data_IF_689401363842
#
_entry.id   IF_689401363842
#
_cell.length_a   1.000
_cell.length_b   1.000
_cell.length_c   1.000
_cell.angle_alpha   90.00
_cell.angle_beta   90.00
_cell.angle_gamma   90.00
#
_symmetry.space_group_name_H-M   'P 1'
#
loop_
_entity.id
_entity.type
_entity.pdbx_description
1 polymer ?
#
# COMPACT_ATOMS: atom_id res chain seq x y z
N UNK A 1 -3.73 -2.01 -19.67
CA UNK A 1 -3.32 -2.59 -21.28
C UNK A 1 -2.60 -3.26 -20.90
N UNK A 2 -2.97 -4.34 -21.38
CA UNK A 2 -2.14 -5.34 -21.84
C UNK A 2 -1.59 -5.67 -23.29
N UNK A 3 -0.44 -5.67 -23.56
CA UNK A 3 0.42 -5.79 -24.95
C UNK A 3 0.72 -6.93 -25.14
N UNK A 4 0.71 -8.00 -26.26
CA UNK A 4 1.53 -8.64 -26.56
C UNK A 4 2.42 -8.60 -27.91
N UNK A 5 3.54 -8.57 -28.08
CA UNK A 5 4.42 -8.38 -28.81
C UNK A 5 5.11 -9.14 -30.01
N UNK A 6 5.05 -9.85 -30.83
CA UNK A 6 5.87 -10.89 -31.75
C UNK A 6 6.06 -12.24 -30.41
N UNK A 7 4.74 -12.41 -29.42
CA UNK A 7 4.96 -13.47 -28.69
C UNK A 7 6.25 -13.52 -27.62
N UNK A 8 6.76 -12.30 -28.06
CA UNK A 8 8.47 -12.32 -27.22
C UNK A 8 8.03 -11.23 -25.89
N UNK A 9 7.60 -10.17 -26.20
CA UNK A 9 7.24 -9.01 -25.32
C UNK A 9 5.84 -9.12 -24.87
N UNK A 10 5.70 -9.17 -23.64
CA UNK A 10 5.07 -8.95 -22.87
C UNK A 10 4.31 -7.76 -21.74
N UNK A 11 3.71 -6.64 -22.31
CA UNK A 11 3.93 -5.76 -21.58
C UNK A 11 2.66 -5.18 -20.88
N UNK A 12 2.40 -5.12 -19.73
CA UNK A 12 0.82 -4.26 -18.75
C UNK A 12 1.29 -3.54 -18.11
N UNK A 13 0.38 -2.48 -18.31
CA UNK A 13 0.26 -1.14 -17.75
C UNK A 13 -1.01 -1.03 -17.31
N UNK A 14 -1.35 -0.52 -16.20
CA UNK A 14 -2.76 -0.21 -15.18
C UNK A 14 -2.79 1.11 -14.11
N UNK A 15 -3.57 1.70 -14.39
CA UNK A 15 -3.86 2.97 -13.13
C UNK A 15 -4.94 2.60 -12.30
N UNK A 16 -4.88 2.37 -11.34
CA UNK A 16 -5.87 2.45 -10.31
C UNK A 16 -6.58 3.36 -9.51
N UNK A 17 -7.60 4.05 -9.21
CA UNK A 17 -8.15 5.54 -8.53
C UNK A 17 -9.23 4.59 -7.39
N UNK A 18 -9.07 4.86 -6.15
CA UNK A 18 -9.83 4.59 -5.27
C UNK A 18 -9.84 5.81 -4.59
N UNK A 19 -10.83 5.92 -3.73
CA UNK A 19 -12.13 6.92 -3.00
C UNK A 19 -12.26 6.13 -1.55
N UNK A 20 -11.65 7.28 -0.91
CA UNK A 20 -11.93 6.64 0.75
C UNK A 20 -12.53 7.74 1.46
N UNK A 21 -13.70 7.61 1.74
CA UNK A 21 -14.53 8.36 2.91
C UNK A 21 -13.83 8.52 4.32
N UNK A 22 -13.05 7.77 5.05
CA UNK A 22 -12.02 7.86 6.00
C UNK A 22 -11.14 9.21 6.11
N UNK A 23 -10.64 9.71 4.81
CA UNK A 23 -9.92 10.98 4.63
C UNK A 23 -10.83 12.11 4.44
N UNK A 24 -9.92 13.47 4.88
CA UNK A 24 -10.53 14.45 4.20
C UNK A 24 -10.74 14.62 3.02
N UNK A 25 -11.55 15.31 2.60
CA UNK A 25 -11.83 15.77 1.51
C UNK A 25 -10.78 16.13 0.23
N UNK A 26 -9.55 16.79 0.42
CA UNK A 26 -8.70 17.03 -0.14
C UNK A 26 -7.76 15.44 -0.70
N UNK A 27 -7.85 14.65 0.64
CA UNK A 27 -7.06 13.76 0.26
C UNK A 27 -8.12 12.06 0.55
N UNK A 28 -8.69 12.27 -0.23
CA UNK A 28 -9.64 11.20 -0.35
C UNK A 28 -9.18 10.11 -1.57
N UNK A 29 -9.12 10.54 -2.33
CA UNK A 29 -8.62 10.03 -3.88
C UNK A 29 -7.00 9.83 -3.50
N UNK A 30 -6.61 7.96 -3.65
CA UNK A 30 -5.23 7.92 -4.23
C UNK A 30 -5.48 7.73 -5.56
N UNK A 31 -4.43 7.62 -5.85
CA UNK A 31 -4.03 7.31 -7.50
C UNK A 31 -2.61 5.96 -7.52
N UNK A 32 -3.36 4.82 -8.11
CA UNK A 32 -2.09 3.73 -7.95
C UNK A 32 -1.28 3.19 -9.33
N UNK A 33 -0.58 3.35 -9.96
CA UNK A 33 0.14 3.20 -11.52
C UNK A 33 0.43 1.62 -10.96
N UNK A 34 0.64 1.18 -11.74
CA UNK A 34 1.45 -0.22 -11.59
C UNK A 34 1.97 -0.46 -14.10
N UNK A 35 3.12 -1.23 -13.77
CA UNK A 35 3.54 -1.71 -14.80
C UNK A 35 4.59 -2.66 -14.67
N UNK A 36 4.41 -3.35 -15.95
CA UNK A 36 5.56 -4.57 -15.91
C UNK A 36 5.84 -5.49 -17.49
N UNK A 37 6.76 -5.57 -17.73
CA UNK A 37 7.38 -5.86 -18.85
C UNK A 37 8.07 -7.41 -18.58
N UNK A 38 7.74 -8.40 -19.38
CA UNK A 38 8.23 -9.69 -19.30
C UNK A 38 8.83 -10.00 -20.69
N UNK A 39 9.77 -10.37 -20.86
CA UNK A 39 10.85 -10.37 -22.03
C UNK A 39 10.80 -12.57 -22.07
N UNK A 40 10.26 -13.14 -23.16
CA UNK A 40 10.42 -14.51 -23.05
C UNK A 40 12.07 -14.62 -23.98
N UNK A 41 12.77 -14.25 -23.66
CA UNK A 41 14.38 -14.61 -24.21
C UNK A 41 14.31 -16.25 -25.16
N UNK A 42 13.64 -17.15 -24.72
CA UNK A 42 13.48 -18.52 -25.20
C UNK A 42 12.77 -18.47 -27.02
N UNK A 43 12.40 -17.34 -26.66
CA UNK A 43 12.04 -16.73 -28.62
C UNK A 43 12.88 -16.28 -29.19
N UNK A 44 13.33 -15.72 -28.76
CA UNK A 44 14.79 -15.53 -29.67
C UNK A 44 15.16 -16.47 -30.40
N UNK A 45 15.99 -15.57 -31.46
CA UNK A 45 16.37 -16.74 -32.82
C UNK A 45 17.98 -16.92 -31.95
N UNK A 46 18.84 -16.38 -32.02
CA UNK A 46 19.94 -16.12 -30.98
C UNK A 46 19.99 -18.10 -29.95
N UNK A 47 18.77 -17.71 -29.23
CA UNK A 47 18.29 -18.41 -27.89
C UNK A 47 17.95 -20.38 -28.90
N UNK A 48 17.82 -20.02 -29.78
CA UNK A 48 16.86 -21.22 -30.96
C UNK A 48 17.52 -22.27 -30.62
N UNK A 49 19.32 -22.25 -30.63
CA UNK A 49 20.20 -22.98 -30.79
C UNK A 49 20.41 -24.03 -29.73
N UNK A 50 19.89 -23.48 -28.62
CA UNK A 50 20.38 -24.02 -27.00
C UNK A 50 18.87 -25.10 -26.51
N UNK A 51 19.08 -26.19 -27.81
CA UNK A 51 18.13 -27.11 -27.06
C UNK A 51 17.70 -27.47 -25.88
N UNK A 52 18.73 -27.21 -24.71
CA UNK A 52 18.29 -28.15 -23.75
C UNK A 52 17.73 -26.71 -22.75
N UNK A 53 17.56 -25.42 -23.12
CA UNK A 53 16.91 -24.84 -22.26
C UNK A 53 15.17 -24.60 -22.88
N UNK A 54 14.68 -24.56 -22.47
CA UNK A 54 13.08 -24.81 -22.35
C UNK A 54 12.59 -23.53 -22.33
N UNK A 55 13.15 -22.80 -21.56
CA UNK A 55 12.39 -21.70 -20.85
C UNK A 55 13.43 -20.77 -20.21
N UNK A 56 13.12 -19.41 -20.89
CA UNK A 56 13.94 -18.82 -20.07
C UNK A 56 13.05 -16.69 -20.44
N UNK A 57 12.48 -16.66 -19.29
CA UNK A 57 11.42 -15.42 -19.18
C UNK A 57 12.38 -14.16 -18.21
N UNK A 58 12.57 -13.00 -19.00
CA UNK A 58 12.83 -12.15 -17.70
C UNK A 58 11.27 -10.84 -17.36
N UNK A 59 11.38 -11.18 -16.12
CA UNK A 59 10.60 -10.21 -15.88
C UNK A 59 10.75 -8.79 -14.66
N UNK A 60 10.31 -8.06 -15.56
CA UNK A 60 10.65 -6.18 -14.56
C UNK A 60 9.45 -5.98 -14.15
N UNK A 61 9.00 -5.75 -12.67
CA UNK A 61 7.52 -4.41 -12.82
C UNK A 61 7.92 -3.86 -11.51
N UNK A 62 6.59 -2.81 -11.23
CA UNK A 62 6.82 -1.40 -10.45
C UNK A 62 5.97 -1.16 -10.74
N UNK A 63 4.88 -1.27 -9.32
CA UNK A 63 3.58 -1.03 -8.84
C UNK A 63 3.96 0.12 -7.97
N UNK A 64 2.62 1.16 -7.37
CA UNK A 64 2.46 1.36 -6.32
C UNK A 64 1.11 0.83 -5.77
N UNK A 65 0.99 0.55 -5.07
CA UNK A 65 -0.37 0.54 -3.76
C UNK A 65 -0.44 1.14 -2.46
N UNK A 66 -1.90 1.48 -2.53
CA UNK A 66 -2.13 2.28 -0.99
C UNK A 66 -2.99 1.93 0.09
N UNK A 67 -3.04 2.03 1.34
CA UNK A 67 -3.43 1.21 2.59
C UNK A 67 -3.89 2.67 3.13
N UNK A 68 -4.99 2.21 3.70
CA UNK A 68 -6.55 3.01 4.36
C UNK A 68 -6.65 2.81 5.78
N UNK A 69 -6.14 1.64 6.05
CA UNK A 69 -6.29 0.95 7.71
C UNK A 69 -6.31 2.04 8.48
N UNK A 70 -7.28 2.93 8.85
CA UNK A 70 -7.45 3.70 9.65
C UNK A 70 -9.15 3.40 10.39
N UNK A 71 -9.46 3.74 11.22
CA UNK A 71 -10.89 3.33 11.77
C UNK A 71 -11.64 4.65 11.35
N UNK A 72 -13.15 4.42 10.53
CA UNK A 72 -14.03 5.63 10.50
C UNK A 72 -14.10 6.94 10.98
N UNK A 73 -13.67 8.02 10.80
CA UNK A 73 -14.39 9.11 11.34
C UNK A 73 -12.37 9.26 12.06
N UNK A 74 -11.59 8.73 11.96
CA UNK A 74 -10.35 9.53 12.53
C UNK A 74 -10.10 10.55 11.93
N UNK A 75 -10.33 10.90 10.98
CA UNK A 75 -9.90 12.55 10.68
C UNK A 75 -10.51 13.72 11.70
N UNK A 76 -12.23 13.36 11.61
CA UNK A 76 -13.03 14.41 12.21
C UNK A 76 -12.87 14.83 13.92
N UNK A 77 -12.93 15.58 14.61
CA UNK A 77 -13.08 15.82 16.13
C UNK A 77 -14.51 14.95 16.18
N UNK A 78 -14.80 14.36 16.91
CA UNK A 78 -16.14 13.24 17.81
C UNK A 78 -15.93 13.87 19.24
N UNK A 79 -17.55 13.69 19.61
CA UNK A 79 -17.99 14.24 21.04
C UNK A 79 -18.30 12.73 21.28
N UNK A 80 -18.16 12.09 22.89
CA UNK A 80 -18.69 11.31 23.58
C UNK A 80 -19.36 12.05 24.61
N UNK A 81 -19.56 10.93 25.37
CA UNK A 81 -20.06 11.18 27.16
C UNK A 81 -19.16 11.55 27.88
N UNK A 82 -18.88 12.46 28.41
CA UNK A 82 -17.65 12.69 29.16
C UNK A 82 -17.84 12.07 30.45
N UNK A 83 -16.80 11.74 30.92
CA UNK A 83 -16.35 11.17 32.92
C UNK A 83 -16.56 12.29 33.74
N UNK A 84 -16.81 13.40 33.32
CA UNK A 84 -17.05 14.41 34.43
C UNK A 84 -18.74 14.76 34.47
N UNK A 85 -19.62 14.53 35.66
CA UNK A 85 -20.74 14.57 36.15
C UNK A 85 -20.39 15.98 36.78
N UNK A 86 -21.73 16.69 35.78
CA UNK A 86 -21.54 18.15 36.91
C UNK A 86 -22.72 18.04 37.16
N UNK A 87 -23.15 18.40 38.55
CA UNK A 87 -24.53 18.49 39.37
C UNK A 87 -24.98 19.81 39.08
N UNK A 88 -26.42 20.39 39.07
CA UNK A 88 -26.85 21.18 38.60
C UNK A 88 -26.92 22.04 40.09
N UNK A 89 -27.84 22.93 40.00
CA UNK A 89 -28.37 23.78 41.63
C UNK A 89 -29.53 23.12 42.40
N UNK A 90 -29.83 22.24 41.72
CA UNK A 90 -30.85 20.84 41.93
C UNK A 90 -30.45 19.76 42.27
N UNK A 91 -28.93 19.86 42.10
CA UNK A 91 -28.19 18.44 42.58
C UNK A 91 -28.66 16.91 41.34
N UNK A 92 -29.04 17.46 40.30
CA UNK A 92 -28.96 16.71 38.83
C UNK A 92 -27.84 16.59 38.44
N UNK A 93 -27.63 14.97 37.56
CA UNK A 93 -26.20 14.92 36.78
C UNK A 93 -26.84 15.27 35.88
N UNK A 94 -25.29 16.26 35.37
CA UNK A 94 -25.36 16.68 33.73
C UNK A 94 -24.20 15.96 33.03
N UNK A 95 -24.48 15.09 32.32
CA UNK A 95 -23.96 14.48 30.83
C UNK A 95 -23.20 15.49 30.70
N UNK A 96 -21.67 15.71 30.46
CA UNK A 96 -21.15 16.32 29.86
C UNK A 96 -20.50 15.88 28.49
N UNK A 97 -19.99 16.59 27.20
CA UNK A 97 -19.52 16.29 26.06
C UNK A 97 -18.68 16.17 26.03
N UNK A 98 -17.37 15.49 25.62
CA UNK A 98 -15.81 15.78 25.98
C UNK A 98 -15.74 15.41 24.17
N UNK A 99 -14.22 16.18 23.79
CA UNK A 99 -14.10 15.66 22.40
C UNK A 99 -13.70 14.28 22.10
N UNK A 100 -13.43 13.21 21.79
CA UNK A 100 -12.73 11.91 22.34
C UNK A 100 -11.32 12.03 21.21
N UNK A 101 -11.79 12.53 20.27
CA UNK A 101 -10.86 11.98 19.11
C UNK A 101 -10.29 13.77 18.83
N UNK A 102 -8.87 13.99 18.40
CA UNK A 102 -8.60 15.50 17.78
C UNK A 102 -8.48 14.82 16.07
N UNK A 103 -8.92 15.99 15.66
CA UNK A 103 -9.46 16.28 14.18
C UNK A 103 -7.84 15.99 13.55
N UNK A 104 -7.57 15.53 12.22
CA UNK A 104 -6.26 15.20 11.71
C UNK A 104 -6.54 15.35 10.26
N UNK A 105 -6.86 16.64 9.48
CA UNK A 105 -7.41 16.64 7.85
C UNK A 105 -6.01 16.33 7.24
N UNK A 106 -4.63 16.66 7.41
CA UNK A 106 -3.92 16.14 6.41
C UNK A 106 -3.71 14.83 6.47
N UNK A 107 -4.02 13.67 7.29
CA UNK A 107 -4.06 12.32 6.85
C UNK A 107 -4.62 12.00 5.46
N UNK A 108 -3.67 10.88 5.19
CA UNK A 108 -3.64 10.73 3.26
C UNK A 108 -3.35 9.42 3.41
N UNK A 109 -3.55 8.59 2.17
CA UNK A 109 -3.28 7.29 1.77
C UNK A 109 -1.66 7.00 2.33
N UNK A 110 -1.29 6.17 3.14
CA UNK A 110 -0.48 5.12 3.09
C UNK A 110 0.02 4.32 1.54
N UNK A 111 1.63 4.23 1.33
CA UNK A 111 1.84 3.99 -0.16
C UNK A 111 2.86 3.29 0.10
N UNK A 112 2.93 1.80 -1.01
CA UNK A 112 3.61 1.45 -0.87
C UNK A 112 4.09 1.47 -2.70
N UNK A 113 5.59 1.81 -2.67
CA UNK A 113 6.19 1.08 -3.87
C UNK A 113 6.80 0.39 -4.16
N UNK A 114 6.66 -0.74 -5.23
CA UNK A 114 7.27 -1.92 -5.20
C UNK A 114 7.92 -2.24 -6.54
N UNK A 115 8.62 -2.61 -6.64
CA UNK A 115 9.87 -3.45 -8.01
C UNK A 115 10.16 -4.53 -7.61
N UNK A 116 10.05 -5.24 -8.44
CA UNK A 116 10.44 -7.06 -8.71
C UNK A 116 11.18 -7.04 -9.97
N UNK A 117 12.11 -8.08 -9.58
CA UNK A 117 13.23 -8.30 -10.99
C UNK A 117 12.93 -9.76 -10.95
N UNK A 118 12.50 -11.01 -11.92
CA UNK A 118 12.46 -12.18 -11.88
C UNK A 118 13.04 -12.38 -12.92
N UNK A 119 13.41 -13.95 -12.85
CA UNK A 119 13.83 -14.92 -14.00
C UNK A 119 13.14 -16.26 -13.99
N UNK A 120 12.24 -16.79 -14.82
CA UNK A 120 11.75 -17.94 -14.88
C UNK A 120 13.03 -18.76 -15.60
N UNK A 121 12.99 -20.06 -15.36
CA UNK A 121 13.69 -20.43 -16.23
C UNK A 121 13.68 -22.01 -16.39
N UNK A 122 13.82 -23.11 -17.27
CA UNK A 122 13.36 -24.37 -17.70
C UNK A 122 14.45 -25.01 -18.66
N UNK A 123 14.97 -26.10 -18.43
CA UNK A 123 16.03 -27.01 -18.66
C UNK A 123 15.41 -28.43 -19.28
N UNK A 124 15.91 -28.66 -20.03
CA UNK A 124 15.41 -30.22 -20.34
C UNK A 124 14.31 -30.74 -20.79
N UNK A 125 13.44 -30.07 -21.61
CA UNK A 125 11.96 -30.30 -21.73
C UNK A 125 11.11 -29.90 -20.71
N UNK A 126 11.59 -28.80 -19.65
CA UNK A 126 10.43 -28.65 -18.69
C UNK A 126 11.05 -29.35 -17.36
N UNK A 127 12.04 -30.64 -17.15
CA UNK A 127 11.88 -31.45 -16.04
C UNK A 127 12.55 -30.60 -14.84
N UNK A 128 13.85 -29.93 -15.46
CA UNK A 128 13.92 -28.60 -14.12
C UNK A 128 13.47 -27.29 -14.76
N UNK A 129 12.26 -26.59 -13.54
CA UNK A 129 12.13 -25.15 -13.61
C UNK A 129 12.42 -24.55 -12.42
N UNK A 130 12.69 -23.51 -12.40
CA UNK A 130 12.87 -22.44 -11.11
C UNK A 130 12.40 -21.08 -11.39
N UNK A 131 11.90 -20.94 -10.49
CA UNK A 131 11.93 -18.78 -10.34
C UNK A 131 12.90 -18.43 -9.85
N UNK A 132 13.72 -17.24 -9.87
CA UNK A 132 14.37 -16.16 -9.10
C UNK A 132 13.87 -15.16 -8.87
N UNK A 133 13.33 -14.46 -7.94
CA UNK A 133 12.93 -12.86 -7.87
C UNK A 133 13.99 -12.22 -6.89
N UNK A 134 13.74 -10.67 -7.17
CA UNK A 134 14.70 -9.61 -6.19
C UNK A 134 13.33 -8.68 -6.29
N UNK A 135 13.39 -7.93 -5.20
CA UNK A 135 12.15 -7.60 -4.74
C UNK A 135 12.45 -6.14 -3.83
N UNK A 136 12.48 -5.17 -4.12
CA UNK A 136 12.07 -4.15 -2.84
C UNK A 136 10.77 -3.31 -2.99
N UNK A 137 10.60 -3.50 -1.79
CA UNK A 137 9.22 -2.78 -1.40
C UNK A 137 9.91 -1.30 -0.48
N UNK A 138 8.95 -0.12 -0.30
CA UNK A 138 9.01 0.74 0.13
C UNK A 138 7.54 1.35 0.78
N UNK A 139 7.40 1.24 1.96
CA UNK A 139 6.10 1.51 2.08
C UNK A 139 6.69 3.34 2.83
N UNK A 140 5.62 4.30 2.78
CA UNK A 140 6.05 5.45 2.87
C UNK A 140 4.67 6.79 3.72
N UNK A 141 4.77 7.18 4.09
CA UNK A 141 3.75 7.53 5.18
C UNK A 141 2.73 7.02 5.76
N UNK A 142 3.55 6.08 6.58
CA UNK A 142 2.76 5.21 7.33
C UNK A 142 1.59 5.63 8.27
N UNK A 143 0.54 5.34 8.24
CA UNK A 143 -0.62 5.31 9.25
C UNK A 143 -0.43 5.18 10.48
N UNK A 144 0.28 5.78 11.49
CA UNK A 144 0.75 5.42 13.02
C UNK A 144 -0.19 6.04 13.55
N UNK A 145 -0.82 5.27 15.03
CA UNK A 145 -1.26 6.19 16.01
C UNK A 145 -0.61 6.38 16.82
N UNK A 146 -0.22 7.51 17.17
CA UNK A 146 0.75 8.63 18.25
C UNK A 146 -0.40 8.77 19.80
N UNK A 147 0.70 8.51 20.56
CA UNK A 147 -0.18 8.91 22.11
C UNK A 147 0.76 10.48 22.28
N UNK A 148 -0.48 10.87 22.72
CA UNK A 148 -0.38 12.46 23.14
C UNK A 148 0.13 12.51 24.70
N UNK A 149 0.31 13.79 25.36
CA UNK A 149 0.43 14.02 26.28
C UNK A 149 -0.73 14.26 27.20
N UNK A 150 -0.90 13.84 28.44
CA UNK A 150 -2.23 13.89 29.17
C UNK A 150 -2.98 15.61 29.11
N UNK A 151 -2.09 16.22 29.23
CA UNK A 151 -2.31 17.92 29.03
C UNK A 151 -3.03 18.37 27.52
N UNK A 152 -2.97 18.00 26.52
CA UNK A 152 -3.52 17.54 25.48
C UNK A 152 -5.24 17.23 25.52
N UNK A 153 -5.85 16.55 26.64
CA UNK A 153 -7.09 16.27 26.53
C UNK A 153 -7.50 15.12 25.91
N UNK A 154 -6.55 14.81 24.92
CA UNK A 154 -6.58 13.29 23.92
C UNK A 154 -5.54 12.40 24.40
N UNK A 155 -6.01 11.13 23.95
CA UNK A 155 -5.10 10.01 24.35
C UNK A 155 -4.23 9.78 23.06
N UNK A 156 -4.73 9.45 21.76
CA UNK A 156 -4.35 9.37 20.85
C UNK A 156 -4.52 10.01 19.65
N UNK A 157 -3.91 9.84 18.54
CA UNK A 157 -3.95 10.75 17.01
C UNK A 157 -3.52 10.01 15.66
N UNK A 158 -3.70 9.90 14.94
CA UNK A 158 -3.32 9.09 13.85
C UNK A 158 -2.50 10.46 12.82
N UNK A 159 -1.18 9.78 12.50
CA UNK A 159 -0.38 10.62 11.81
C UNK A 159 0.36 9.92 10.33
N UNK A 160 0.45 10.26 9.26
CA UNK A 160 1.60 10.07 8.13
C UNK A 160 2.55 9.99 8.57
N UNK A 161 3.74 9.06 9.30
CA UNK A 161 4.91 9.28 9.61
C UNK A 161 5.79 8.33 9.38
N UNK A 162 7.37 8.50 9.15
CA UNK A 162 8.06 7.17 8.63
C UNK A 162 8.24 6.57 7.25
N UNK A 163 8.85 5.55 7.68
CA UNK A 163 8.84 4.67 6.20
C UNK A 163 9.63 3.15 6.51
N UNK A 164 9.13 2.11 5.45
CA UNK A 164 9.24 1.28 5.94
C UNK A 164 9.89 0.86 4.47
N UNK A 165 11.28 -0.13 4.39
CA UNK A 165 11.48 -0.95 3.33
C UNK A 165 12.02 -2.25 3.81
N UNK A 166 11.35 -3.08 2.76
CA UNK A 166 11.60 -4.70 2.52
C UNK A 166 12.23 -5.38 1.43
N UNK A 167 13.29 -5.48 1.43
CA UNK A 167 13.53 -5.83 0.24
C UNK A 167 14.27 -8.04 0.10
N UNK A 168 14.03 -8.28 -0.33
CA UNK A 168 14.56 -9.96 -0.54
C UNK A 168 15.00 -10.27 -2.07
N UNK A 169 15.43 -11.90 -1.77
CA UNK A 169 15.01 -12.74 -3.01
C UNK A 169 14.91 -13.71 -2.44
N UNK A 170 14.08 -14.11 -3.41
CA UNK A 170 13.08 -15.57 -3.12
C UNK A 170 13.27 -16.40 -4.25
#
# INVERSE_FOLDING_TARGET
VNINLFEKYLITASIRADGSSKFAKNNRWGYFPSASIAWRLEQEEFMKSLKWLSQLKLRLSYGITGNQSIDPYSTFAMYGGGSIIYADKLGNALNTLTITNLANNSLKWEKTASWNVGVDFGFWNSRLTGTIDVYNKKTTDLLISRDLPGSAGFSTTYYNQGSLTNKGVE
#
